data_IF_870460060677
#
_entry.id   IF_870460060677
#
_cell.length_a   1.000
_cell.length_b   1.000
_cell.length_c   1.000
_cell.angle_alpha   90.00
_cell.angle_beta   90.00
_cell.angle_gamma   90.00
#
_symmetry.space_group_name_H-M   'P 1'
#
loop_
_entity.id
_entity.type
_entity.pdbx_description
1 polymer ?
#
# COMPACT_ATOMS: atom_id res chain seq x y z
N UNK A 1 3.76 24.74 7.51
CA UNK A 1 2.99 23.31 7.80
C UNK A 1 1.37 23.79 7.12
N UNK A 2 0.88 22.52 6.79
CA UNK A 2 -0.73 23.00 5.50
C UNK A 2 -2.11 23.12 7.38
N UNK A 3 -1.51 22.50 8.39
CA UNK A 3 -3.05 22.48 9.02
C UNK A 3 -3.51 21.63 9.43
N UNK A 4 -2.95 20.34 8.96
CA UNK A 4 -3.71 18.75 9.05
C UNK A 4 -3.64 18.39 10.23
N UNK A 5 -2.64 18.86 11.16
CA UNK A 5 -2.23 17.98 12.41
C UNK A 5 -3.39 17.55 13.14
N UNK A 6 -4.08 18.13 13.43
CA UNK A 6 -5.89 18.01 14.28
C UNK A 6 -6.74 16.81 13.78
N UNK A 7 -6.34 16.49 12.53
CA UNK A 7 -7.51 15.67 11.27
C UNK A 7 -6.12 14.81 11.26
N UNK A 8 -4.81 14.36 11.87
CA UNK A 8 -4.41 13.46 11.41
C UNK A 8 -4.50 12.04 12.74
N UNK A 9 -4.24 11.09 13.09
CA UNK A 9 -3.67 10.02 13.81
C UNK A 9 -2.40 9.25 13.08
N UNK A 10 -1.37 9.50 14.40
CA UNK A 10 -0.48 8.45 14.14
C UNK A 10 -0.79 7.55 15.25
N UNK A 11 0.13 6.51 14.26
CA UNK A 11 0.19 5.09 15.00
C UNK A 11 1.63 4.33 14.55
N UNK A 12 1.82 3.95 15.85
CA UNK A 12 3.04 3.57 16.03
C UNK A 12 3.11 1.70 16.15
N UNK A 13 2.79 0.87 14.99
CA UNK A 13 2.90 -0.37 15.11
C UNK A 13 3.25 -1.00 13.88
N UNK A 14 3.18 -2.06 13.65
CA UNK A 14 3.38 -3.44 12.82
C UNK A 14 2.03 -2.59 11.44
N UNK A 15 2.50 -2.76 10.57
CA UNK A 15 1.24 -2.57 9.44
C UNK A 15 0.47 -3.49 9.07
N UNK A 16 0.96 -4.79 9.15
CA UNK A 16 0.32 -5.83 9.19
C UNK A 16 -0.72 -6.31 10.40
N UNK A 17 -0.09 -6.00 11.53
CA UNK A 17 -0.77 -6.41 12.92
C UNK A 17 -1.83 -4.93 12.93
N UNK A 18 -1.14 -3.94 12.58
CA UNK A 18 -2.63 -2.75 11.83
C UNK A 18 -3.87 -3.00 11.48
N UNK A 19 -3.21 -4.20 10.41
CA UNK A 19 -4.12 -4.45 9.33
C UNK A 19 -5.27 -5.43 9.51
N UNK A 20 -4.88 -6.45 10.48
CA UNK A 20 -5.90 -7.37 11.19
C UNK A 20 -6.86 -7.02 12.15
N UNK A 21 -6.46 -6.29 12.54
CA UNK A 21 -7.97 -5.36 13.05
C UNK A 21 -9.38 -5.51 12.05
N UNK A 22 -10.84 -5.29 12.66
CA UNK A 22 -11.73 -5.19 12.22
C UNK A 22 -12.02 -3.03 12.04
N UNK A 23 -11.32 -3.04 10.77
CA UNK A 23 -11.31 -1.11 10.57
C UNK A 23 -12.43 -0.63 9.57
N UNK A 24 -12.69 -0.03 9.29
CA UNK A 24 -13.43 0.46 8.24
C UNK A 24 -12.25 0.83 6.99
N UNK A 25 -12.73 0.70 5.61
CA UNK A 25 -12.09 0.34 4.61
C UNK A 25 -12.02 1.83 4.05
N UNK A 26 -10.52 2.59 4.10
CA UNK A 26 -10.20 3.63 3.54
C UNK A 26 -10.21 3.83 2.62
N UNK A 27 -10.69 5.53 1.76
CA UNK A 27 -10.95 5.66 0.69
C UNK A 27 -9.43 5.30 -0.05
N UNK A 28 -8.15 5.70 0.69
CA UNK A 28 -7.07 5.51 -0.78
C UNK A 28 -6.11 5.06 0.62
N UNK A 29 -5.25 4.25 0.40
CA UNK A 29 -4.12 4.07 1.07
C UNK A 29 -2.63 4.17 0.27
N UNK A 30 -1.61 5.28 0.61
CA UNK A 30 -0.35 5.07 -0.12
C UNK A 30 0.60 4.34 1.09
N UNK A 31 1.30 3.16 0.30
CA UNK A 31 2.22 2.41 0.85
C UNK A 31 3.64 2.92 -0.09
N UNK A 32 5.09 3.10 0.82
CA UNK A 32 6.32 3.02 0.43
C UNK A 32 7.12 2.35 1.21
N UNK A 33 6.86 0.49 1.18
CA UNK A 33 7.29 -0.24 1.89
C UNK A 33 9.01 -0.38 2.39
N UNK A 34 9.72 -0.81 3.03
CA UNK A 34 11.42 -0.49 2.84
C UNK A 34 11.72 -1.83 1.76
N UNK A 35 12.38 -1.01 0.80
CA UNK A 35 13.27 -1.95 -0.40
C UNK A 35 13.73 -3.06 -0.08
N UNK A 36 13.84 -4.40 -0.61
CA UNK A 36 14.88 -5.76 -0.28
C UNK A 36 13.59 -6.49 0.90
N UNK A 37 12.97 -6.01 1.18
CA UNK A 37 11.79 -6.74 2.10
C UNK A 37 10.59 -7.59 1.47
N UNK A 38 9.94 -8.18 2.13
CA UNK A 38 8.58 -8.93 1.43
C UNK A 38 7.49 -8.01 1.40
N UNK A 39 7.47 -7.05 2.16
CA UNK A 39 6.66 -6.31 2.85
C UNK A 39 6.16 -5.49 2.14
N UNK A 40 6.19 -5.19 0.29
CA UNK A 40 5.37 -4.50 -1.07
C UNK A 40 4.51 -6.12 -1.15
N UNK A 41 5.03 -7.46 -1.63
CA UNK A 41 4.45 -8.41 -1.92
C UNK A 41 3.01 -8.72 -0.59
N UNK A 42 3.61 -8.82 0.61
CA UNK A 42 2.60 -9.13 1.54
C UNK A 42 1.65 -8.14 1.77
N UNK A 43 1.83 -6.76 1.05
CA UNK A 43 0.88 -5.65 0.90
C UNK A 43 -0.41 -5.86 0.21
N UNK A 44 0.18 -6.16 -1.01
CA UNK A 44 -0.32 -6.65 -2.32
C UNK A 44 -1.34 -7.71 -2.11
N UNK A 45 -0.56 -8.98 -1.47
CA UNK A 45 -1.43 -10.34 -1.00
C UNK A 45 -2.75 -10.05 0.17
N UNK A 46 -2.16 -9.17 1.09
CA UNK A 46 -3.25 -9.15 2.07
C UNK A 46 -4.17 -7.83 1.54
N UNK A 47 -4.12 -6.60 0.64
CA UNK A 47 -5.28 -6.06 -0.23
C UNK A 47 -5.59 -7.05 -0.80
N UNK A 48 -5.43 -7.97 -1.61
CA UNK A 48 -6.28 -8.76 -2.37
C UNK A 48 -6.99 -10.02 -2.08
N UNK A 49 -6.89 -10.38 -0.94
CA UNK A 49 -7.90 -11.26 0.55
C UNK A 49 -8.53 -10.14 0.92
N UNK A 50 -8.29 -9.40 1.74
CA UNK A 50 -9.14 -7.92 2.25
C UNK A 50 -8.83 -6.71 2.17
N UNK A 51 -9.67 -6.04 1.28
CA UNK A 51 -9.38 -4.93 1.35
C UNK A 51 -9.55 -4.04 2.40
N UNK A 52 -8.45 -3.19 2.16
CA UNK A 52 -8.28 -2.48 3.56
C UNK A 52 -8.54 -0.84 3.04
N UNK A 53 -8.30 -0.82 1.78
CA UNK A 53 -8.93 0.57 0.74
C UNK A 53 -9.32 0.36 0.24
N UNK A 54 -10.00 1.31 -0.87
CA UNK A 54 -10.70 1.10 -2.12
C UNK A 54 -9.45 1.20 -3.23
N UNK A 55 -8.79 2.10 -2.73
CA UNK A 55 -7.34 2.40 -3.79
C UNK A 55 -6.30 2.09 -2.97
N UNK A 56 -5.48 1.06 -3.49
CA UNK A 56 -3.55 1.53 -2.53
C UNK A 56 -2.67 1.51 -4.04
N UNK A 57 -2.23 2.68 -3.81
CA UNK A 57 -1.30 3.08 -4.32
C UNK A 57 0.48 2.17 -4.13
N UNK A 58 1.49 1.63 -4.26
CA UNK A 58 1.89 1.31 -3.86
C UNK A 58 3.92 1.62 -4.87
N UNK A 59 4.40 2.32 -3.67
CA UNK A 59 6.00 2.88 -4.49
C UNK A 59 6.37 1.07 -3.88
N UNK A 60 7.45 0.54 -5.16
CA UNK A 60 8.32 -0.40 -4.98
C UNK A 60 9.52 -0.10 -5.94
N UNK A 61 10.37 -1.39 -5.98
CA UNK A 61 11.89 -1.30 -6.95
C UNK A 61 11.16 -2.01 -8.00
N UNK A 62 11.49 -1.44 -9.31
CA UNK A 62 11.31 -1.77 -10.55
C UNK A 62 11.75 -3.23 -10.91
N UNK A 63 10.89 -3.99 -11.65
CA UNK A 63 11.24 -5.20 -11.38
C UNK A 63 10.91 -6.48 -10.24
N UNK A 64 10.58 -5.93 -9.02
CA UNK A 64 9.55 -6.73 -8.09
C UNK A 64 8.40 -7.43 -8.48
N UNK A 65 8.23 -8.53 -8.19
CA UNK A 65 7.30 -9.36 -8.95
C UNK A 65 5.97 -9.33 -7.43
N UNK A 66 4.56 -8.43 -7.91
CA UNK A 66 3.58 -8.17 -7.11
C UNK A 66 2.64 -9.04 -6.47
N UNK A 67 2.86 -9.96 -7.96
CA UNK A 67 1.88 -11.16 -7.97
C UNK A 67 0.11 -10.26 -8.51
N UNK A 68 0.41 -9.26 -8.66
CA UNK A 68 -0.99 -8.09 -9.21
C UNK A 68 -1.61 -8.95 -10.29
N UNK A 69 -2.67 -9.03 -10.22
CA UNK A 69 -3.56 -8.98 -11.50
C UNK A 69 -3.50 -8.05 -12.63
N UNK A 70 -3.89 -8.57 -13.82
CA UNK A 70 -3.33 -7.60 -14.80
C UNK A 70 -3.93 -6.38 -14.77
N UNK A 71 -5.19 -5.98 -13.99
CA UNK A 71 -6.21 -4.78 -14.11
C UNK A 71 -5.15 -3.29 -12.87
N UNK A 72 -3.67 -4.22 -12.63
CA UNK A 72 -3.05 -2.99 -11.65
C UNK A 72 -2.22 -2.19 -12.97
N UNK A 73 -2.20 -1.25 -12.51
CA UNK A 73 -1.71 -0.34 -13.55
C UNK A 73 -0.33 -0.02 -12.79
N UNK A 74 0.67 -0.27 -13.41
CA UNK A 74 2.15 0.78 -13.13
C UNK A 74 2.77 1.78 -13.71
N UNK A 75 3.69 2.55 -13.35
CA UNK A 75 4.24 3.85 -13.79
C UNK A 75 5.41 3.50 -13.13
N UNK A 76 6.45 3.91 -14.00
CA UNK A 76 7.96 3.46 -13.70
C UNK A 76 8.43 4.88 -13.87
N UNK A 77 9.44 5.01 -12.59
CA UNK A 77 10.33 6.13 -12.39
C UNK A 77 11.96 5.90 -11.92
N UNK A 78 12.52 5.73 -13.02
CA UNK A 78 13.80 5.65 -12.83
C UNK A 78 14.19 4.25 -12.49
N UNK A 79 14.45 3.77 -11.23
CA UNK A 79 14.50 2.37 -10.22
C UNK A 79 13.72 2.33 -9.35
N UNK A 80 12.63 2.99 -9.37
CA UNK A 80 11.33 2.82 -8.41
C UNK A 80 10.02 2.76 -9.53
N UNK A 81 9.06 1.98 -8.83
CA UNK A 81 7.84 1.95 -9.83
C UNK A 81 6.58 2.40 -9.06
N UNK A 82 5.61 2.73 -9.24
CA UNK A 82 4.33 2.58 -8.52
C UNK A 82 3.20 2.30 -9.52
N UNK A 83 2.44 1.41 -8.14
CA UNK A 83 1.85 0.53 -8.82
C UNK A 83 0.40 0.50 -8.35
N UNK A 84 -0.49 0.63 -8.66
CA UNK A 84 -2.39 1.07 -8.51
C UNK A 84 -2.81 0.08 -8.42
N UNK A 85 -3.70 -0.59 -7.22
CA UNK A 85 -5.13 -1.61 -6.95
C UNK A 85 -6.15 -0.68 -6.65
N UNK A 86 -6.66 -1.27 -7.59
CA UNK A 86 -8.53 -0.48 -7.25
C UNK A 86 -9.36 -2.23 -7.06
N UNK A 87 -10.01 -1.68 -6.10
CA UNK A 87 -11.46 -2.89 -5.94
C UNK A 87 -12.87 -2.26 -6.35
#
# INVERSE_FOLDING_TARGET
MLGAWDKCMVVEDDVFHYLDGNREVFDLALADPPYGTSASVSLVSFFLQKPFARELWLEHRWGEELGTPDIARTRRYGDTALTTLAT
#
